data_IF_382990495774
#
_entry.id   IF_382990495774
#
_cell.length_a   1.000
_cell.length_b   1.000
_cell.length_c   1.000
_cell.angle_alpha   90.00
_cell.angle_beta   90.00
_cell.angle_gamma   90.00
#
_symmetry.space_group_name_H-M   'P 1'
#
loop_
_entity.id
_entity.type
_entity.pdbx_description
1 polymer ?
#
# COMPACT_ATOMS: atom_id res chain seq x y z
N UNK A 1 2.80 7.99 -1.80
CA UNK A 1 1.15 8.18 -0.99
C UNK A 1 0.50 9.10 -1.84
N UNK A 2 0.83 9.73 -2.50
CA UNK A 2 -0.01 11.12 -3.41
C UNK A 2 -0.90 10.25 -4.54
N UNK A 3 -0.14 9.36 -5.27
CA UNK A 3 -1.14 8.32 -6.02
C UNK A 3 -2.70 7.77 -5.22
N UNK A 4 -2.11 7.65 -4.39
CA UNK A 4 -3.08 6.53 -3.36
C UNK A 4 -4.33 8.06 -3.53
N UNK A 5 -3.71 8.68 -2.83
CA UNK A 5 -4.88 9.85 -2.60
C UNK A 5 -5.77 10.06 -3.78
N UNK A 6 -4.99 10.28 -4.74
CA UNK A 6 -5.49 10.89 -5.78
C UNK A 6 -6.43 9.84 -6.03
N UNK A 7 -6.20 8.13 -6.38
CA UNK A 7 -7.17 7.42 -6.69
C UNK A 7 -8.57 7.23 -5.80
N UNK A 8 -8.23 7.66 -4.65
CA UNK A 8 -9.45 7.69 -3.93
C UNK A 8 -10.23 8.86 -3.97
N UNK A 9 -10.03 10.03 -4.31
CA UNK A 9 -10.47 11.04 -4.73
C UNK A 9 -11.39 10.94 -5.97
N UNK A 10 -10.89 10.50 -6.74
CA UNK A 10 -11.69 10.04 -8.02
C UNK A 10 -12.68 9.01 -7.56
N UNK A 11 -11.88 7.92 -6.88
CA UNK A 11 -13.66 6.59 -6.53
C UNK A 11 -14.12 7.46 -5.98
N UNK A 12 -14.42 8.57 -5.04
CA UNK A 12 -15.47 9.11 -3.85
C UNK A 12 -15.93 9.87 -5.46
N UNK A 13 -15.62 10.47 -6.15
CA UNK A 13 -16.22 11.16 -6.99
C UNK A 13 -16.87 10.72 -8.30
N UNK A 14 -16.72 9.07 -8.48
CA UNK A 14 -17.53 8.68 -9.24
C UNK A 14 -16.70 8.11 -10.95
N UNK A 15 -14.95 9.18 -10.52
CA UNK A 15 -14.29 9.19 -11.92
C UNK A 15 -13.24 8.55 -12.01
N UNK A 16 -12.63 8.66 -12.96
CA UNK A 16 -11.36 8.28 -13.00
C UNK A 16 -10.47 9.58 -12.82
N UNK A 17 -9.09 8.94 -12.62
CA UNK A 17 -7.83 10.19 -12.29
C UNK A 17 -7.64 10.88 -12.94
N UNK A 18 -7.87 12.07 -12.70
CA UNK A 18 -7.31 13.51 -13.89
C UNK A 18 -5.82 13.68 -13.73
N UNK A 19 -5.82 14.44 -14.53
CA UNK A 19 -3.85 14.74 -14.20
C UNK A 19 -3.82 15.86 -12.95
N UNK A 20 -4.59 16.75 -12.76
CA UNK A 20 -5.08 17.61 -11.67
C UNK A 20 -5.12 16.96 -10.29
N UNK A 21 -5.44 16.18 -10.38
CA UNK A 21 -5.36 14.47 -9.05
C UNK A 21 -4.06 14.76 -8.48
N UNK A 22 -3.27 14.08 -9.49
CA UNK A 22 -1.59 14.18 -9.54
C UNK A 22 -0.84 15.23 -9.30
N UNK A 23 -1.54 16.24 -9.20
CA UNK A 23 -0.64 17.76 -9.03
C UNK A 23 -1.37 18.06 -7.75
N UNK A 24 -1.68 17.62 -6.69
CA UNK A 24 -2.19 17.86 -5.41
C UNK A 24 -0.95 18.63 -4.22
N UNK A 25 -1.16 19.20 -3.33
CA UNK A 25 0.14 19.38 -2.19
C UNK A 25 1.11 18.89 -1.78
N UNK A 26 0.00 17.81 -1.57
CA UNK A 26 0.67 16.08 -1.36
C UNK A 26 1.98 15.87 -2.36
N UNK A 27 1.32 15.53 -3.52
CA UNK A 27 2.87 15.16 -4.79
C UNK A 27 3.59 16.34 -4.27
N UNK A 28 3.70 17.62 -4.49
CA UNK A 28 4.36 18.64 -4.66
C UNK A 28 5.61 18.51 -3.29
N UNK A 29 4.78 18.08 -2.31
CA UNK A 29 5.77 18.10 -1.06
C UNK A 29 6.71 16.58 -0.92
N UNK A 30 5.91 15.24 -1.50
CA UNK A 30 6.62 14.11 -2.13
C UNK A 30 7.94 14.36 -3.04
N UNK A 31 7.43 14.82 -4.02
CA UNK A 31 8.36 15.18 -4.93
C UNK A 31 9.56 16.27 -4.90
N UNK A 32 9.26 17.04 -4.15
CA UNK A 32 10.46 17.77 -3.59
C UNK A 32 11.50 17.34 -2.47
N UNK A 33 10.33 16.35 -1.45
CA UNK A 33 11.41 15.39 -0.77
C UNK A 33 12.27 14.47 -1.74
N UNK A 34 11.59 13.98 -2.59
CA UNK A 34 13.16 12.82 -3.71
C UNK A 34 14.04 13.92 -4.26
N UNK A 35 13.64 14.80 -4.32
CA UNK A 35 14.56 15.89 -5.43
C UNK A 35 15.41 16.59 -3.96
N UNK A 36 15.10 16.34 -2.84
CA UNK A 36 15.99 16.69 -1.89
C UNK A 36 17.10 15.78 -0.90
N UNK A 37 16.49 14.40 -1.63
CA UNK A 37 17.44 13.25 -0.98
C UNK A 37 17.96 12.90 -2.17
N UNK A 38 19.54 12.08 -2.01
CA UNK A 38 20.14 11.60 -2.14
C UNK A 38 19.60 10.36 -3.35
N UNK A 39 18.84 9.83 -2.73
CA UNK A 39 18.69 8.54 -3.26
C UNK A 39 17.34 8.28 -2.79
N UNK A 40 15.77 7.72 -3.23
CA UNK A 40 14.61 7.32 -2.93
C UNK A 40 14.29 5.83 -3.37
N UNK A 41 14.10 5.20 -2.41
CA UNK A 41 13.89 3.60 -2.62
C UNK A 41 12.11 3.59 -3.02
N UNK A 42 11.64 2.98 -4.02
CA UNK A 42 10.71 3.13 -4.78
C UNK A 42 10.33 1.27 -4.69
N UNK A 43 9.17 0.88 -3.88
CA UNK A 43 8.25 0.11 -4.12
C UNK A 43 8.02 -0.51 -5.23
N UNK A 44 7.54 -0.01 -6.13
CA UNK A 44 6.37 -0.21 -7.43
C UNK A 44 6.83 0.12 -8.26
N UNK A 45 7.21 -0.44 -9.42
CA UNK A 45 7.39 0.03 -11.21
C UNK A 45 6.54 0.86 -12.05
N UNK A 46 5.15 0.78 -11.25
CA UNK A 46 4.68 1.61 -11.63
C UNK A 46 4.57 3.04 -10.96
N UNK A 47 4.72 3.17 -9.99
CA UNK A 47 5.22 4.47 -8.87
C UNK A 47 6.36 4.73 -9.68
N UNK A 48 7.35 4.12 -10.15
CA UNK A 48 8.42 4.12 -10.69
C UNK A 48 8.32 4.97 -12.02
N UNK A 49 7.38 4.29 -13.02
CA UNK A 49 7.07 5.01 -14.29
C UNK A 49 6.56 6.47 -14.15
N UNK A 50 5.74 6.35 -13.06
CA UNK A 50 4.70 7.80 -13.22
C UNK A 50 6.02 8.87 -12.31
N UNK A 51 6.64 8.19 -11.94
CA UNK A 51 7.58 9.34 -11.35
C UNK A 51 8.54 9.88 -12.29
N UNK A 52 9.50 8.76 -13.09
CA UNK A 52 10.42 8.87 -14.50
C UNK A 52 9.92 9.99 -15.62
N UNK A 53 8.62 9.45 -15.66
CA UNK A 53 7.88 9.58 -17.45
C UNK A 53 6.70 10.88 -16.97
N UNK A 54 5.87 11.44 -15.62
CA UNK A 54 5.29 12.26 -15.72
C UNK A 54 5.89 13.43 -14.92
N UNK A 55 6.51 13.03 -14.06
CA UNK A 55 7.37 13.86 -13.21
C UNK A 55 8.71 14.66 -13.08
N UNK A 56 9.12 13.35 -14.65
CA UNK A 56 10.37 13.89 -14.88
C UNK A 56 11.34 13.49 -13.68
N UNK A 57 11.46 13.16 -12.93
CA UNK A 57 12.34 12.89 -11.81
C UNK A 57 13.54 12.28 -12.45
N UNK A 58 14.92 12.55 -12.14
CA UNK A 58 15.75 11.83 -12.71
C UNK A 58 15.96 10.28 -12.16
N UNK A 59 16.46 10.02 -12.67
CA UNK A 59 16.64 8.22 -12.65
C UNK A 59 17.48 7.72 -11.31
N UNK A 60 18.69 8.99 -11.39
CA UNK A 60 19.79 8.88 -10.48
C UNK A 60 19.19 9.31 -9.12
N UNK A 61 18.08 10.01 -8.88
CA UNK A 61 17.49 10.06 -7.52
C UNK A 61 16.26 8.65 -7.14
N UNK A 62 15.95 7.63 -8.29
CA UNK A 62 15.28 6.80 -7.36
C UNK A 62 16.33 4.98 -7.67
N UNK A 63 15.86 4.27 -6.63
CA UNK A 63 16.46 2.78 -6.67
C UNK A 63 14.88 1.94 -6.47
N UNK A 64 14.67 1.09 -7.37
CA UNK A 64 13.56 0.41 -7.17
C UNK A 64 14.34 -1.00 -6.14
N UNK A 65 13.18 -0.67 -5.20
CA UNK A 65 13.41 -1.60 -4.18
C UNK A 65 12.37 -2.30 -3.84
N UNK A 66 11.46 -3.34 -4.20
CA UNK A 66 10.23 -3.90 -3.97
C UNK A 66 10.03 -4.78 -2.84
N UNK A 67 9.45 -5.34 -1.90
CA UNK A 67 9.55 -6.20 -0.97
C UNK A 67 10.92 -7.50 -1.11
N UNK A 68 11.49 -7.94 -0.01
CA UNK A 68 12.63 -8.85 -0.22
C UNK A 68 12.71 -10.05 0.60
N UNK A 69 12.15 -11.18 -0.08
CA UNK A 69 11.52 -12.27 0.91
C UNK A 69 12.49 -13.48 0.72
N UNK A 70 12.38 -13.90 1.62
CA UNK A 70 13.69 -14.98 1.39
C UNK A 70 12.54 -16.45 0.59
N UNK A 71 12.89 -16.74 -0.10
CA UNK A 71 11.84 -17.49 -1.19
C UNK A 71 11.51 -18.86 -1.16
N UNK A 72 11.47 -19.71 0.24
CA UNK A 72 11.31 -20.57 0.22
C UNK A 72 9.78 -21.33 0.84
N UNK A 73 9.51 -22.08 0.26
CA UNK A 73 8.20 -22.25 0.77
C UNK A 73 8.30 -23.21 1.82
N UNK A 74 7.04 -22.83 2.47
CA UNK A 74 7.20 -23.78 3.39
C UNK A 74 6.93 -25.02 3.34
N UNK A 75 7.41 -26.66 3.93
CA UNK A 75 7.07 -27.54 3.45
C UNK A 75 5.89 -28.32 3.72
N UNK A 76 4.91 -27.68 4.70
CA UNK A 76 4.12 -27.98 5.37
C UNK A 76 2.64 -27.41 4.96
N UNK A 77 2.43 -26.90 3.95
CA UNK A 77 1.22 -25.80 3.62
C UNK A 77 0.29 -26.98 3.45
N UNK A 78 -1.03 -26.90 3.64
CA UNK A 78 -2.42 -27.70 3.44
C UNK A 78 -2.71 -27.91 2.29
N UNK A 79 -3.03 -28.87 1.65
CA UNK A 79 -3.60 -29.17 0.46
C UNK A 79 -5.04 -28.65 0.39
N UNK A 80 -5.69 -28.19 -1.02
CA UNK A 80 -7.29 -28.08 -1.41
C UNK A 80 -7.69 -28.31 -0.55
N UNK A 81 -8.18 -30.23 -0.38
CA UNK A 81 -9.29 -30.44 0.66
C UNK A 81 -9.05 -29.86 2.45
N UNK A 82 -7.79 -29.74 2.62
CA UNK A 82 -8.00 -29.18 3.90
C UNK A 82 -8.30 -27.96 3.88
N UNK A 83 -8.20 -26.79 3.41
CA UNK A 83 -8.68 -25.21 3.40
C UNK A 83 -10.01 -25.36 3.21
N UNK A 84 -10.65 -24.13 3.75
CA UNK A 84 -11.73 -24.04 3.65
C UNK A 84 -11.88 -22.28 3.92
N UNK A 85 -13.17 -21.88 3.96
CA UNK A 85 -13.73 -20.37 4.13
C UNK A 85 -12.94 -19.75 3.03
N UNK A 86 -13.37 -18.12 2.79
CA UNK A 86 -12.62 -17.07 2.06
C UNK A 86 -12.29 -16.48 3.25
N UNK A 87 -11.37 -15.83 3.17
CA UNK A 87 -10.50 -14.99 4.16
C UNK A 87 -10.24 -13.18 3.31
N UNK A 88 -10.29 -12.56 3.65
CA UNK A 88 -10.37 -11.22 3.51
C UNK A 88 -9.11 -10.18 4.77
N UNK A 89 -8.09 -10.04 4.51
CA UNK A 89 -7.38 -9.39 5.61
C UNK A 89 -6.45 -7.94 5.50
N UNK A 90 -6.80 -7.11 6.34
CA UNK A 90 -6.03 -5.75 6.20
C UNK A 90 -6.25 -4.77 7.57
N UNK A 91 -5.88 -3.63 7.08
CA UNK A 91 -6.36 -2.87 8.86
C UNK A 91 -6.68 -2.04 8.35
N UNK A 92 -8.14 -1.67 9.00
CA UNK A 92 -9.19 -1.03 8.88
C UNK A 92 -9.25 0.39 8.86
N UNK A 93 -8.10 1.25 9.40
CA UNK A 93 -7.74 2.38 9.29
C UNK A 93 -7.53 2.76 7.66
N UNK A 94 -7.31 1.98 6.91
CA UNK A 94 -6.52 1.92 5.09
C UNK A 94 -7.48 1.72 4.53
N UNK A 95 -8.31 3.22 4.59
CA UNK A 95 -9.42 3.39 2.89
C UNK A 95 -9.57 2.25 2.24
N UNK A 96 -8.91 1.65 1.20
CA UNK A 96 -8.84 0.74 0.21
C UNK A 96 -9.70 -0.81 0.92
N UNK A 97 -8.99 -0.42 1.96
CA UNK A 97 -9.40 -2.26 2.79
C UNK A 97 -10.91 -2.09 3.36
N UNK A 98 -11.15 -0.74 3.82
CA UNK A 98 -12.11 -0.71 4.40
C UNK A 98 -13.48 -0.49 3.31
N UNK A 99 -12.96 0.15 1.88
CA UNK A 99 -13.86 -0.04 0.80
C UNK A 99 -14.11 -1.43 0.17
N UNK A 100 -13.23 -2.21 0.02
CA UNK A 100 -13.14 -3.58 -0.10
C UNK A 100 -14.52 -4.33 0.74
N UNK A 101 -14.28 -4.33 1.97
CA UNK A 101 -14.96 -4.82 2.75
C UNK A 101 -16.28 -4.28 2.58
N UNK A 102 -16.63 -3.20 2.70
CA UNK A 102 -18.28 -2.73 2.26
C UNK A 102 -18.92 -3.26 0.88
N UNK A 103 -17.38 -3.01 -0.06
CA UNK A 103 -17.83 -3.98 -1.34
C UNK A 103 -18.21 -5.26 -1.23
N UNK A 104 -17.57 -6.06 -0.47
CA UNK A 104 -17.70 -7.40 -0.28
C UNK A 104 -19.24 -7.73 0.59
N UNK A 105 -18.88 -6.85 1.10
CA UNK A 105 -20.79 -7.43 1.95
C UNK A 105 -22.05 -6.91 1.39
N UNK A 106 -22.31 -5.66 0.29
CA UNK A 106 -22.87 -5.39 -0.08
C UNK A 106 -23.28 -5.57 -1.29
N UNK A 107 -22.33 -5.93 -1.90
CA UNK A 107 -22.72 -6.49 -3.43
C UNK A 107 -21.90 -8.08 -3.98
N UNK A 108 -20.80 -8.20 -3.11
CA UNK A 108 -19.84 -9.56 -4.05
C UNK A 108 -20.15 -10.86 -2.96
N UNK A 109 -20.39 -10.44 -1.68
CA UNK A 109 -20.90 -11.98 -0.49
C UNK A 109 -22.10 -12.40 -0.95
N UNK A 110 -23.48 -11.44 -1.39
CA UNK A 110 -24.70 -12.12 -1.98
C UNK A 110 -24.37 -12.69 -2.48
N UNK A 111 -23.90 -12.84 -3.48
CA UNK A 111 -23.49 -13.28 -5.05
C UNK A 111 -22.91 -14.96 -4.71
N UNK A 112 -21.67 -14.86 -3.93
CA UNK A 112 -20.93 -16.03 -3.55
C UNK A 112 -21.84 -16.94 -3.17
N UNK A 113 -22.65 -16.05 -1.91
CA UNK A 113 -23.62 -17.00 -1.02
C UNK A 113 -24.84 -17.90 -1.78
N UNK A 114 -24.80 -17.04 -2.82
CA UNK A 114 -26.47 -17.95 -3.67
C UNK A 114 -25.91 -19.09 -3.94
N UNK A 115 -24.32 -19.05 -4.69
CA UNK A 115 -24.01 -20.36 -5.69
C UNK A 115 -23.71 -21.20 -4.36
N UNK A 116 -22.54 -20.70 -3.50
CA UNK A 116 -22.48 -21.49 -2.19
C UNK A 116 -22.64 -21.48 -0.88
N UNK A 117 -23.90 -21.75 -0.56
CA UNK A 117 -24.88 -21.39 0.59
C UNK A 117 -24.30 -21.59 2.12
N UNK A 118 -23.34 -22.80 2.17
CA UNK A 118 -22.54 -22.96 3.25
C UNK A 118 -21.01 -22.01 3.48
N UNK A 119 -20.86 -21.24 2.21
CA UNK A 119 -19.66 -20.83 2.72
C UNK A 119 -19.49 -19.69 3.69
N UNK A 120 -18.07 -19.32 4.14
CA UNK A 120 -17.82 -18.24 5.41
C UNK A 120 -17.12 -17.53 4.74
N UNK A 121 -16.82 -16.24 5.21
CA UNK A 121 -16.20 -15.20 4.19
C UNK A 121 -15.59 -14.10 6.03
N UNK A 122 -14.15 -14.58 6.39
CA UNK A 122 -13.37 -14.13 7.64
C UNK A 122 -12.96 -13.08 7.44
N UNK A 123 -13.02 -12.14 7.76
CA UNK A 123 -12.50 -10.93 8.04
C UNK A 123 -11.61 -10.58 9.06
N UNK A 124 -10.33 -10.21 8.85
CA UNK A 124 -9.33 -9.88 9.55
C UNK A 124 -9.10 -8.46 9.26
N UNK A 125 -8.87 -7.85 10.44
CA UNK A 125 -7.55 -6.58 10.21
C UNK A 125 -7.40 -5.74 12.10
N UNK A 126 -6.78 -5.19 11.59
CA UNK A 126 -6.11 -4.03 12.47
C UNK A 126 -7.53 -3.17 12.67
N UNK A 127 -7.63 -2.80 14.43
CA UNK A 127 -8.12 -1.36 14.96
C UNK A 127 -9.68 -1.48 13.91
N UNK A 128 -10.42 -2.33 14.43
CA UNK A 128 -11.89 -2.40 13.50
C UNK A 128 -12.37 -1.63 14.38
N UNK A 129 -13.35 -0.16 13.60
CA UNK A 129 -14.32 0.02 13.98
C UNK A 129 -15.67 -0.14 14.58
N UNK A 130 -16.36 0.17 15.07
CA UNK A 130 -17.91 0.11 15.60
C UNK A 130 -18.45 -0.13 14.29
N UNK A 131 -18.18 0.70 13.16
CA UNK A 131 -19.38 0.60 11.38
C UNK A 131 -18.60 -1.09 11.76
N UNK A 132 -17.34 -1.15 11.52
CA UNK A 132 -17.06 -2.40 10.79
C UNK A 132 -17.84 -3.74 12.21
N UNK A 133 -17.72 -3.87 13.10
CA UNK A 133 -17.65 -5.31 13.64
C UNK A 133 -19.67 -5.14 13.29
N UNK A 134 -20.13 -3.80 13.73
CA UNK A 134 -21.75 -4.27 13.13
C UNK A 134 -22.13 -5.01 11.88
N UNK A 135 -21.29 -4.74 10.62
CA UNK A 135 -21.14 -5.66 9.31
C UNK A 135 -21.13 -7.62 9.79
N UNK A 136 -21.18 -8.00 11.45
CA UNK A 136 -20.91 -9.15 11.86
C UNK A 136 -22.25 -9.52 11.38
N UNK A 137 -22.26 -11.12 10.72
CA UNK A 137 -23.74 -11.45 10.23
C UNK A 137 -23.57 -13.35 9.66
N UNK A 138 -23.17 -13.73 11.19
CA UNK A 138 -23.21 -15.41 11.09
C UNK A 138 -23.84 -15.82 10.26
N UNK A 139 -25.40 -15.45 10.32
CA UNK A 139 -26.36 -16.57 9.87
C UNK A 139 -26.32 -16.59 7.90
N UNK A 140 -25.35 -15.61 7.52
CA UNK A 140 -25.41 -14.94 6.36
C UNK A 140 -23.40 -15.38 5.61
N UNK A 141 -23.00 -15.88 6.98
CA UNK A 141 -21.59 -16.52 6.86
C UNK A 141 -20.46 -15.31 6.88
N UNK A 142 -21.04 -14.04 7.02
CA UNK A 142 -20.29 -13.00 6.95
C UNK A 142 -19.65 -12.58 8.41
N UNK A 143 -18.42 -12.86 8.52
CA UNK A 143 -17.34 -12.82 10.07
C UNK A 143 -16.63 -11.86 10.27
N UNK A 144 -16.85 -11.00 11.17
CA UNK A 144 -15.70 -9.78 11.32
C UNK A 144 -15.26 -10.54 12.68
N UNK A 145 -13.82 -10.80 12.04
CA UNK A 145 -13.05 -11.92 13.66
C UNK A 145 -11.92 -10.77 14.00
N UNK A 146 -11.62 -9.66 13.71
CA UNK A 146 -11.04 -8.74 14.08
C UNK A 146 -9.51 -8.77 13.78
N UNK A 147 -8.58 -8.67 14.84
CA UNK A 147 -7.31 -8.99 15.08
C UNK A 147 -6.88 -9.72 14.89
N UNK A 148 -5.87 -10.68 13.94
CA UNK A 148 -5.07 -12.08 13.94
C UNK A 148 -4.08 -11.75 14.69
N UNK A 149 -3.68 -12.67 15.14
CA UNK A 149 -2.30 -13.32 16.40
C UNK A 149 -1.42 -13.73 14.86
N UNK A 150 -1.93 -14.24 14.37
CA UNK A 150 -0.83 -14.72 13.07
C UNK A 150 -1.67 -14.95 11.85
N UNK A 151 -1.24 -13.68 11.27
CA UNK A 151 -1.92 -13.51 10.10
C UNK A 151 -1.73 -14.46 8.60
N UNK A 152 -0.52 -14.91 8.73
CA UNK A 152 -0.06 -16.24 8.04
C UNK A 152 -0.34 -17.22 8.10
N UNK A 153 -0.80 -17.46 9.40
CA UNK A 153 -1.47 -18.47 9.97
C UNK A 153 -3.58 -18.31 9.54
N UNK A 154 -3.82 -17.56 9.69
CA UNK A 154 -5.43 -17.36 9.35
C UNK A 154 -5.01 -17.95 7.63
N UNK A 155 -4.32 -16.96 6.54
CA UNK A 155 -4.44 -17.29 5.47
C UNK A 155 -3.81 -18.77 4.23
N UNK A 156 -3.20 -19.37 5.33
CA UNK A 156 -2.63 -20.51 5.71
C UNK A 156 -3.64 -21.17 5.20
N UNK A 157 -4.65 -21.12 5.97
CA UNK A 157 -5.78 -22.35 6.58
C UNK A 157 -7.17 -21.79 5.70
N UNK A 158 -7.10 -20.63 5.37
CA UNK A 158 -8.02 -20.06 4.30
C UNK A 158 -8.06 -20.70 2.49
N UNK A 159 -8.95 -21.07 1.88
CA UNK A 159 -8.86 -21.77 -0.08
C UNK A 159 -8.69 -20.52 -0.46
N UNK A 160 -9.49 -19.51 -0.30
CA UNK A 160 -9.28 -18.21 -1.34
C UNK A 160 -9.29 -17.01 -0.47
N UNK A 161 -8.45 -16.22 -0.74
CA UNK A 161 -8.23 -14.63 -0.42
C UNK A 161 -8.68 -13.75 -1.43
N UNK A 162 -10.02 -13.03 -0.29
CA UNK A 162 -10.56 -12.13 -1.14
C UNK A 162 -10.26 -10.55 -1.20
N UNK A 163 -9.86 -10.09 -1.76
CA UNK A 163 -9.07 -8.72 -1.79
C UNK A 163 -9.35 -7.53 -2.62
N UNK A 164 -11.21 -7.38 -3.16
CA UNK A 164 -11.61 -6.77 -4.34
C UNK A 164 -10.86 -4.93 -4.00
N UNK A 165 -10.15 -4.28 -4.08
CA UNK A 165 -9.37 -3.41 -3.33
C UNK A 165 -10.22 -2.61 -4.95
N UNK A 166 -10.92 -1.65 -4.64
CA UNK A 166 -11.67 -0.20 -5.66
C UNK A 166 -10.73 0.66 -5.92
N UNK A 167 -9.71 0.71 -5.52
CA UNK A 167 -8.47 2.03 -5.81
C UNK A 167 -7.31 1.74 -4.19
N UNK A 168 -6.06 2.31 -4.81
CA UNK A 168 -4.85 1.62 -4.27
C UNK A 168 -3.53 2.58 -5.03
N UNK A 169 -2.38 2.41 -4.63
CA UNK A 169 -0.75 2.51 -4.99
C UNK A 169 -0.35 1.86 -4.11
N UNK A 170 0.91 1.48 -4.93
CA UNK A 170 1.96 0.33 -4.15
C UNK A 170 1.61 -0.76 -3.88
N UNK A 171 2.91 -1.38 -3.71
CA UNK A 171 2.62 -3.03 -3.53
C UNK A 171 1.75 -3.78 -2.33
N UNK A 172 0.82 -4.96 -1.93
CA UNK A 172 0.20 -5.19 -1.24
C UNK A 172 0.52 -6.30 -0.22
N UNK A 173 1.46 -5.80 0.83
CA UNK A 173 2.27 -6.98 1.53
C UNK A 173 1.33 -8.35 1.42
N UNK A 174 -0.59 -8.04 1.81
CA UNK A 174 -1.51 -9.32 1.88
C UNK A 174 -1.81 -9.88 0.41
N UNK A 175 -1.13 -9.70 -0.51
CA UNK A 175 -0.78 -10.97 -1.23
C UNK A 175 0.53 -11.64 -1.63
N UNK A 176 1.33 -10.64 -0.65
CA UNK A 176 2.60 -11.56 -1.17
C UNK A 176 2.46 -12.71 0.40
N UNK A 177 2.04 -12.49 1.23
CA UNK A 177 1.40 -13.64 2.76
C UNK A 177 0.65 -14.57 1.98
N UNK A 178 -0.45 -13.84 0.88
CA UNK A 178 -1.03 -15.29 0.77
C UNK A 178 -0.06 -16.19 -0.57
N UNK A 179 0.82 -15.27 -1.22
CA UNK A 179 1.36 -16.14 -2.70
C UNK A 179 2.36 -17.07 -1.25
N UNK A 180 2.98 -16.34 -0.09
CA UNK A 180 4.05 -17.51 0.45
C UNK A 180 3.30 -18.65 1.60
N UNK A 181 1.97 -18.08 1.61
CA UNK A 181 1.41 -19.48 2.32
C UNK A 181 0.50 -20.30 1.01
N UNK A 182 0.87 -20.18 0.06
CA UNK A 182 -0.08 -20.82 -0.89
C UNK A 182 -1.24 -20.58 -1.31
N UNK A 183 -1.53 -19.45 -1.09
CA UNK A 183 -3.49 -18.91 -1.00
C UNK A 183 -3.53 -18.32 -2.39
N UNK A 184 -4.28 -18.90 -3.47
CA UNK A 184 -4.89 -18.36 -3.93
C UNK A 184 -5.57 -17.15 -3.84
N UNK A 185 -5.66 -16.32 -4.52
CA UNK A 185 -6.49 -14.93 -4.39
C UNK A 185 -7.29 -14.59 -5.69
N UNK A 186 -8.45 -13.57 -5.40
CA UNK A 186 -9.31 -12.63 -6.20
C UNK A 186 -9.29 -11.23 -5.69
N UNK A 187 -8.81 -10.39 -7.26
CA UNK A 187 -8.73 -9.00 -6.56
C UNK A 187 -8.94 -8.12 -7.86
N UNK A 188 -8.90 -6.97 -7.96
CA UNK A 188 -8.91 -6.29 -8.65
C UNK A 188 -7.73 -5.64 -9.65
N UNK A 189 -7.53 -4.97 -11.23
CA UNK A 189 -6.30 -5.20 -11.50
C UNK A 189 -5.57 -4.02 -11.12
N UNK A 190 -5.80 -3.18 -10.24
CA UNK A 190 -5.50 -2.16 -8.68
C UNK A 190 -4.73 -2.91 -8.08
N UNK A 191 -5.34 -4.13 -7.12
CA UNK A 191 -4.79 -4.49 -6.80
C UNK A 191 -3.38 -5.66 -6.73
N UNK A 192 -3.45 -6.18 -8.49
CA UNK A 192 -2.45 -6.85 -8.39
C UNK A 192 -1.59 -5.77 -9.09
N UNK A 193 -1.75 -4.56 -9.06
CA UNK A 193 -0.79 -3.54 -9.51
C UNK A 193 0.70 -3.70 -9.64
N UNK A 194 1.77 -3.75 -10.36
CA UNK A 194 2.73 -4.31 -9.79
C UNK A 194 3.54 -5.23 -8.97
N UNK A 195 2.57 -6.14 -8.89
CA UNK A 195 3.41 -7.53 -8.46
C UNK A 195 3.09 -8.87 -9.54
N UNK A 196 2.59 -8.28 -10.91
CA UNK A 196 2.22 -9.44 -12.27
C UNK A 196 3.71 -9.84 -12.35
N UNK A 197 3.62 -11.18 -12.77
CA UNK A 197 5.05 -11.39 -13.53
C UNK A 197 4.57 -12.42 -14.90
N UNK A 198 5.27 -11.65 -15.88
CA UNK A 198 5.11 -12.00 -17.43
C UNK A 198 3.24 -12.11 -17.50
N UNK A 199 2.44 -10.75 -16.99
CA UNK A 199 1.20 -10.86 -16.96
C UNK A 199 0.04 -11.94 -16.28
N UNK A 200 0.87 -12.80 -15.37
CA UNK A 200 0.44 -14.05 -14.65
C UNK A 200 0.36 -13.24 -13.30
N UNK A 201 -0.67 -14.00 -12.52
CA UNK A 201 -1.41 -13.38 -11.37
C UNK A 201 -1.36 -14.56 -10.61
N UNK A 202 -1.19 -14.78 -8.83
CA UNK A 202 -1.50 -15.74 -8.19
C UNK A 202 -2.83 -16.15 -8.02
N UNK A 203 -3.69 -15.96 -8.85
CA UNK A 203 -5.38 -16.16 -8.79
C UNK A 203 -6.03 -15.37 -9.80
N UNK A 204 -7.11 -14.96 -9.55
CA UNK A 204 -7.90 -14.59 -10.79
C UNK A 204 -8.36 -12.79 -10.45
N UNK A 205 -8.25 -12.01 -11.52
CA UNK A 205 -8.48 -10.74 -11.72
C UNK A 205 -9.81 -10.37 -11.97
N UNK A 206 -10.56 -9.63 -11.26
CA UNK A 206 -12.34 -9.02 -11.96
C UNK A 206 -12.32 -7.92 -11.17
N UNK A 207 -13.45 -7.05 -12.09
CA UNK A 207 -13.94 -5.72 -12.34
C UNK A 207 -14.67 -5.40 -11.35
N UNK A 208 -16.10 -6.61 -12.00
CA UNK A 208 -17.29 -6.16 -11.27
C UNK A 208 -17.57 -6.83 -10.14
N UNK A 209 -18.80 -6.83 -9.72
CA UNK A 209 -18.90 -7.82 -8.32
C UNK A 209 -19.45 -8.86 -8.84
N UNK A 210 -19.90 -9.51 -9.96
CA UNK A 210 -20.18 -10.31 -10.39
C UNK A 210 -19.25 -11.02 -10.98
N UNK A 211 -18.42 -10.59 -11.53
CA UNK A 211 -17.27 -11.07 -12.18
C UNK A 211 -16.52 -11.37 -10.64
N UNK A 212 -16.06 -10.91 -9.97
CA UNK A 212 -15.46 -11.42 -8.89
C UNK A 212 -16.12 -12.56 -8.01
N UNK A 213 -17.56 -12.11 -7.97
CA UNK A 213 -18.41 -13.51 -7.42
C UNK A 213 -18.14 -14.59 -8.17
N UNK A 214 -17.91 -15.09 -9.29
CA UNK A 214 -18.06 -15.86 -10.58
C UNK A 214 -16.43 -16.27 -10.30
N UNK A 215 -15.58 -15.48 -9.76
CA UNK A 215 -14.09 -16.12 -10.33
C UNK A 215 -13.91 -16.15 -8.68
N UNK A 216 -14.30 -15.82 -7.89
CA UNK A 216 -14.22 -16.33 -6.39
C UNK A 216 -15.34 -17.83 -5.78
N UNK A 217 -15.60 -18.00 -6.68
CA UNK A 217 -16.77 -19.80 -6.84
C UNK A 217 -15.88 -20.58 -7.23
N UNK A 218 -15.33 -19.77 -8.98
CA UNK A 218 -14.98 -20.98 -9.84
C UNK A 218 -13.33 -21.25 -8.57
N UNK A 219 -12.64 -20.41 -8.49
CA UNK A 219 -11.71 -20.76 -7.78
C UNK A 219 -11.24 -21.43 -6.40
N UNK A 220 -12.76 -21.62 -5.59
CA UNK A 220 -12.93 -22.35 -4.97
C UNK A 220 -13.43 -23.65 -4.93
N UNK A 221 -13.98 -24.08 -5.98
CA UNK A 221 -14.41 -25.34 -6.68
C UNK A 221 -13.91 -25.57 -6.90
N UNK A 222 -13.25 -25.25 -8.03
CA UNK A 222 -11.51 -26.14 -9.18
C UNK A 222 -10.74 -26.36 -8.32
N UNK A 223 -9.96 -27.04 -7.72
CA UNK A 223 -9.33 -27.68 -7.05
C UNK A 223 -7.78 -27.54 -8.29
N UNK A 224 -8.15 -28.07 -9.73
CA UNK A 224 -7.09 -27.84 -10.58
C UNK A 224 -6.63 -26.40 -11.38
N UNK A 225 -7.70 -25.55 -11.39
CA UNK A 225 -7.76 -24.14 -10.97
C UNK A 225 -6.49 -23.53 -9.86
N UNK A 226 -7.13 -24.26 -8.97
CA UNK A 226 -6.68 -23.55 -7.42
C UNK A 226 -5.07 -24.35 -7.17
N UNK A 227 -4.74 -25.15 -7.38
CA UNK A 227 -3.28 -25.57 -7.75
C UNK A 227 -2.84 -24.85 -8.66
N UNK A 228 -2.84 -24.49 -10.31
CA UNK A 228 -2.27 -23.75 -11.14
C UNK A 228 -1.83 -22.07 -10.02
N UNK A 229 -3.13 -21.65 -9.44
CA UNK A 229 -2.73 -20.30 -9.37
C UNK A 229 -2.05 -20.21 -7.90
N UNK A 230 -1.90 -21.49 -7.12
CA UNK A 230 -0.73 -21.53 -6.43
C UNK A 230 0.65 -21.35 -6.63
N UNK A 231 0.80 -22.38 -7.46
CA UNK A 231 2.03 -22.73 -7.81
C UNK A 231 2.55 -21.68 -8.67
N UNK A 232 1.83 -20.58 -9.87
CA UNK A 232 1.77 -19.43 -9.98
C UNK A 232 1.97 -18.39 -8.85
N UNK A 233 1.46 -18.45 -7.80
CA UNK A 233 2.08 -17.22 -6.47
C UNK A 233 3.33 -17.87 -6.13
N UNK A 234 4.05 -18.84 -6.27
CA UNK A 234 5.46 -19.56 -6.10
C UNK A 234 6.66 -18.95 -6.78
N UNK A 235 5.96 -18.94 -8.14
CA UNK A 235 6.81 -18.73 -9.32
C UNK A 235 7.19 -17.13 -9.47
N UNK A 236 5.91 -16.07 -9.05
CA UNK A 236 5.86 -14.87 -8.74
C UNK A 236 6.45 -14.16 -7.38
N UNK A 237 6.75 -14.72 -5.89
CA UNK A 237 7.38 -14.24 -5.11
C UNK A 237 9.01 -14.75 -5.52
N UNK A 238 9.44 -16.19 -6.17
CA UNK A 238 11.14 -16.43 -6.51
C UNK A 238 11.42 -15.46 -7.67
N UNK A 239 10.72 -14.94 -8.91
CA UNK A 239 11.27 -14.00 -9.88
C UNK A 239 10.61 -12.56 -9.75
N UNK A 240 10.17 -11.96 -8.47
CA UNK A 240 9.59 -10.75 -8.21
C UNK A 240 10.16 -10.08 -7.01
N UNK A 241 10.56 -10.91 -5.91
CA UNK A 241 10.72 -10.43 -5.00
C UNK A 241 11.87 -11.21 -3.72
N UNK A 242 12.62 -11.99 -4.50
CA UNK A 242 13.76 -13.08 -4.20
C UNK A 242 14.85 -11.95 -3.35
N UNK A 243 15.09 -11.96 -2.29
CA UNK A 243 16.08 -11.50 -1.85
C UNK A 243 17.43 -11.15 -2.62
N UNK A 244 18.01 -12.38 -2.89
CA UNK A 244 18.91 -12.20 -3.61
C UNK A 244 19.02 -11.74 -4.62
N UNK A 245 18.05 -11.35 -5.28
CA UNK A 245 17.97 -10.54 -6.77
C UNK A 245 18.11 -8.65 -6.58
N UNK A 246 17.55 -8.53 -5.09
CA UNK A 246 17.10 -7.12 -5.32
C UNK A 246 18.08 -6.72 -4.15
N UNK A 247 19.06 -6.98 -2.97
CA UNK A 247 19.42 -6.68 -1.92
C UNK A 247 20.36 -6.20 -2.56
N UNK A 248 21.63 -7.15 -3.49
CA UNK A 248 22.91 -6.87 -4.20
C UNK A 248 23.19 -5.40 -4.96
N UNK A 249 21.56 -5.47 -5.41
CA UNK A 249 21.58 -4.23 -6.92
C UNK A 249 21.47 -2.95 -6.03
N UNK A 250 20.58 -2.95 -5.19
CA UNK A 250 19.73 -1.83 -4.36
C UNK A 250 21.16 -1.80 -3.22
N UNK A 251 22.17 -2.32 -3.01
CA UNK A 251 23.45 -2.11 -2.18
C UNK A 251 24.33 -1.39 -3.32
N UNK A 252 24.32 -2.01 -4.31
CA UNK A 252 25.40 -1.67 -5.18
C UNK A 252 25.11 -0.07 -5.16
N UNK A 253 23.77 0.17 -5.69
CA UNK A 253 23.38 1.37 -6.24
C UNK A 253 23.47 2.32 -5.02
N UNK A 254 23.53 1.84 -3.91
CA UNK A 254 23.75 3.06 -2.62
C UNK A 254 25.34 3.38 -2.30
N UNK A 255 25.86 2.20 -2.53
CA UNK A 255 27.41 2.49 -2.44
C UNK A 255 28.07 3.40 -3.55
N UNK A 256 27.73 3.49 -4.97
CA UNK A 256 28.10 4.49 -5.88
C UNK A 256 27.81 5.19 -5.89
N UNK A 257 26.40 6.08 -5.39
CA UNK A 257 25.99 7.28 -4.77
C UNK A 257 26.65 7.58 -3.76
N UNK A 258 27.02 7.06 -2.97
CA UNK A 258 28.37 7.31 -1.63
C UNK A 258 29.47 7.38 -2.29
N UNK A 259 30.23 6.95 -3.00
CA UNK A 259 31.20 6.86 -3.30
C UNK A 259 31.36 8.46 -4.50
N UNK A 260 30.42 8.45 -4.93
CA UNK A 260 30.52 9.85 -6.06
C UNK A 260 28.94 10.97 -5.75
N UNK A 261 29.11 10.74 -3.91
CA UNK A 261 28.61 11.90 -3.51
C UNK A 261 27.73 13.27 -3.39
N UNK A 262 29.45 14.13 -3.79
CA UNK A 262 29.85 15.28 -4.35
C UNK A 262 29.57 15.51 -5.74
N UNK A 263 29.82 14.66 -6.73
CA UNK A 263 29.71 14.76 -8.49
C UNK A 263 27.88 14.51 -8.10
N UNK A 264 27.34 13.48 -7.69
CA UNK A 264 26.01 13.21 -7.49
C UNK A 264 25.54 14.49 -6.89
N UNK A 265 25.65 15.09 -5.84
CA UNK A 265 24.78 16.70 -5.50
C UNK A 265 25.35 17.54 -6.35
N UNK A 266 26.00 17.53 -7.19
CA UNK A 266 26.08 18.72 -8.07
C UNK A 266 25.56 19.01 -9.50
N UNK A 267 24.81 17.68 -9.52
CA UNK A 267 24.23 17.11 -10.79
C UNK A 267 22.65 17.40 -10.64
N UNK A 268 22.08 17.68 -9.28
CA UNK A 268 20.86 17.55 -8.92
C UNK A 268 20.96 19.16 -8.10
N UNK A 269 20.87 19.83 -8.72
CA UNK A 269 20.83 21.41 -8.93
C UNK A 269 19.12 21.50 -8.28
N UNK A 270 17.89 21.60 -8.56
CA UNK A 270 16.96 21.26 -8.11
C UNK A 270 16.55 20.90 -6.97
N UNK A 271 17.18 19.87 -6.57
CA UNK A 271 17.37 19.16 -5.16
C UNK A 271 17.98 20.87 -3.93
N UNK A 272 19.40 21.00 -4.39
CA UNK A 272 19.86 21.83 -4.23
C UNK A 272 19.36 23.28 -4.06
N UNK A 273 18.48 23.89 -4.73
CA UNK A 273 17.84 24.61 -4.59
C UNK A 273 16.46 24.72 -3.07
N UNK A 274 15.94 23.18 -3.45
CA UNK A 274 15.24 23.04 -2.87
C UNK A 274 15.44 23.03 -1.32
N UNK A 275 16.34 22.55 -0.93
CA UNK A 275 17.00 22.28 0.41
C UNK A 275 17.28 23.83 0.61
N UNK A 276 18.34 25.01 0.03
CA UNK A 276 18.28 26.22 0.25
C UNK A 276 16.89 26.69 0.85
N UNK A 277 15.97 26.91 -0.19
CA UNK A 277 14.74 27.74 0.62
C UNK A 277 14.45 26.73 1.83
N UNK A 278 14.11 25.58 2.28
CA UNK A 278 14.03 25.06 3.46
C UNK A 278 14.84 25.43 4.54
N UNK A 279 15.89 25.87 4.21
CA UNK A 279 17.04 25.78 5.47
C UNK A 279 16.60 27.52 6.10
N UNK A 280 16.55 28.61 4.68
CA UNK A 280 15.93 30.10 4.70
C UNK A 280 14.65 30.24 5.61
N UNK A 281 13.48 29.18 4.86
CA UNK A 281 12.36 29.15 5.67
C UNK A 281 12.54 29.12 7.23
N UNK A 282 13.30 28.06 7.87
CA UNK A 282 13.60 27.62 8.84
C UNK A 282 14.30 28.77 9.81
N UNK A 283 15.47 29.05 9.12
CA UNK A 283 16.00 30.28 9.84
C UNK A 283 15.22 31.35 10.24
N UNK A 284 14.24 31.75 8.98
CA UNK A 284 13.60 33.09 9.02
C UNK A 284 12.40 32.79 9.95
N UNK A 285 11.77 31.73 10.34
CA UNK A 285 10.96 31.50 11.67
C UNK A 285 11.41 31.27 12.80
N UNK A 286 12.43 30.91 12.86
CA UNK A 286 13.32 31.30 14.03
C UNK A 286 13.81 32.13 13.96
N UNK A 287 14.00 33.38 13.51
CA UNK A 287 14.38 34.83 13.65
C UNK A 287 13.13 35.38 14.70
N UNK A 288 12.09 35.24 13.44
CA UNK A 288 10.57 35.26 14.04
C UNK A 288 10.30 35.07 15.28
N UNK A 289 10.25 34.21 15.97
CA UNK A 289 10.04 33.21 17.12
C UNK A 289 10.82 34.19 18.16
N UNK A 290 11.96 34.31 18.03
CA UNK A 290 12.96 34.93 18.73
C UNK A 290 12.34 36.44 19.04
N UNK A 291 12.66 37.27 17.67
CA UNK A 291 11.80 38.74 17.66
C UNK A 291 10.43 38.68 18.62
N UNK A 292 9.71 38.04 18.02
CA UNK A 292 8.27 37.95 19.05
C UNK A 292 8.21 37.74 20.70
N UNK A 293 9.72 36.34 20.90
CA UNK A 293 9.73 36.57 22.18
C UNK A 293 10.21 37.81 22.83
N UNK A 294 10.93 38.38 22.27
CA UNK A 294 12.12 39.44 22.85
C UNK A 294 10.92 40.91 22.82
N UNK A 295 10.13 40.98 21.96
CA UNK A 295 8.93 42.19 22.30
C UNK A 295 7.82 41.63 23.17
N UNK A 296 7.81 40.73 23.37
CA UNK A 296 6.82 40.08 24.89
C UNK A 296 7.12 40.30 26.04
N UNK A 297 8.57 39.92 26.19
CA UNK A 297 9.28 40.37 27.49
C UNK A 297 9.60 42.14 27.41
N UNK A 298 10.05 42.52 26.09
CA UNK A 298 10.01 44.63 26.51
C UNK A 298 8.71 44.86 26.74
N UNK A 299 7.45 44.49 26.68
CA UNK A 299 6.07 44.52 27.43
C UNK A 299 5.53 44.09 28.39
N UNK A 300 6.31 43.07 28.76
CA UNK A 300 6.12 42.74 30.55
C UNK A 300 7.36 44.02 31.26
N UNK A 301 8.04 44.06 30.67
CA UNK A 301 9.06 44.66 31.14
C UNK A 301 8.10 46.42 31.82
N UNK A 302 7.93 46.84 30.37
CA UNK A 302 7.50 48.47 30.61
C UNK A 302 6.00 48.19 31.35
N UNK A 303 5.23 47.71 31.39
CA UNK A 303 4.07 47.65 32.32
C UNK A 303 4.41 47.35 33.73
N UNK A 304 5.50 46.42 33.99
CA UNK A 304 5.67 46.64 35.38
C UNK A 304 6.58 47.89 35.92
N UNK A 305 6.90 48.41 35.42
CA UNK A 305 7.49 50.11 35.76
C UNK A 305 6.52 50.94 35.90
N UNK A 306 5.39 51.15 34.96
CA UNK A 306 4.20 51.98 35.24
C UNK A 306 3.24 51.75 36.28
N UNK A 307 3.36 50.21 36.79
CA UNK A 307 2.43 49.99 38.17
C UNK A 307 3.66 50.20 39.71
N UNK A 308 4.86 50.70 39.28
CA UNK A 308 5.44 51.05 40.77
C UNK A 308 5.64 52.63 40.63
N UNK A 309 5.15 53.69 39.57
CA UNK A 309 5.38 54.64 39.77
C UNK A 309 3.97 55.39 39.64
N UNK A 310 2.63 54.73 40.13
CA UNK A 310 1.39 55.02 40.84
C UNK A 310 1.76 54.36 42.52
#
# INVERSE_FOLDING_TARGET
>A
HFLRLARQQAFKAGREVALQDLHSEQAQREIAAIYRSDLTLIISEAEMQLLTEHFKVPKALLCYSPFWLETEIAADLPEFAQRQHFVSIGNFRHEPNWQAVLWLKQQIWPLIRKQLPKAELHIYGAYPPPKATQLHQPKDGFLIKGWAEDAAEVVKNARVLLAPLPFGAGLKGKFIDAMAQGTPNVTTAVGAEGMLHQGEWAGLLAETAQDIADAAVLLYQDEQLWQQKQQQGFVILAKRFAIHEHQPRVWQQLMDVQQQLSQHRLTNFTGAMLRHHQHRSTQFMAQWIEAKTKLAELKQSSATQETKHE
#
